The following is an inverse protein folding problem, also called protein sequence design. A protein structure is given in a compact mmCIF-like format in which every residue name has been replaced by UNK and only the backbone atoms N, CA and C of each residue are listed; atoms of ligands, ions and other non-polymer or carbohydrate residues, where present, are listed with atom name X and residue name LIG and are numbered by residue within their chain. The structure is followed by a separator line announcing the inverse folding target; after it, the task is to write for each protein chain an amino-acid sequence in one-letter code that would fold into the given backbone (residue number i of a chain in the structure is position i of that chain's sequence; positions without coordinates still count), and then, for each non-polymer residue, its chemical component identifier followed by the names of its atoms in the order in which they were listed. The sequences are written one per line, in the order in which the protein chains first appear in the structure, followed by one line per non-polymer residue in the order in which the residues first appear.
data_IF_029563589691
#
_entry.id   IF_029563589691
#
_cell.length_a   1.000
_cell.length_b   1.000
_cell.length_c   1.000
_cell.angle_alpha   90.00
_cell.angle_beta   90.00
_cell.angle_gamma   90.00
#
_symmetry.space_group_name_H-M   'P 1'
#
loop_
_entity.id
_entity.type
_entity.pdbx_description
1 polymer ?
#
# COMPACT_ATOMS: atom_id res chain seq x y z
N UNK A 1 -22.62 -6.28 33.42
CA UNK A 1 -21.17 -6.96 32.79
C UNK A 1 -22.22 -7.95 31.49
N UNK A 2 -21.21 -8.60 30.90
CA UNK A 2 -21.73 -9.28 30.18
C UNK A 2 -21.11 -10.52 29.61
N UNK A 3 -21.30 -11.76 30.08
CA UNK A 3 -20.62 -13.31 30.31
C UNK A 3 -19.53 -13.61 28.55
N UNK A 4 -20.05 -13.16 27.82
CA UNK A 4 -19.58 -13.30 26.65
C UNK A 4 -17.99 -12.34 26.43
N UNK A 5 -17.84 -11.14 27.00
CA UNK A 5 -17.20 -10.77 27.20
C UNK A 5 -15.83 -11.18 28.34
N UNK A 6 -16.65 -11.30 29.31
CA UNK A 6 -15.51 -12.04 29.97
C UNK A 6 -14.78 -13.54 29.52
N UNK A 7 -15.71 -14.57 29.12
CA UNK A 7 -14.83 -15.80 28.17
C UNK A 7 -13.81 -14.90 26.91
N UNK A 8 -13.87 -14.06 26.19
CA UNK A 8 -13.25 -13.41 25.23
C UNK A 8 -11.75 -12.76 25.79
N UNK A 9 -12.14 -12.47 27.26
CA UNK A 9 -11.29 -11.68 28.16
C UNK A 9 -10.59 -13.02 28.44
N UNK A 10 -10.93 -14.28 29.19
CA UNK A 10 -10.27 -15.19 29.57
C UNK A 10 -9.10 -16.08 27.89
N UNK A 11 -9.93 -16.42 27.07
CA UNK A 11 -9.32 -16.42 25.82
C UNK A 11 -8.30 -15.71 25.53
N UNK A 12 -8.27 -14.15 25.55
CA UNK A 12 -7.04 -13.19 25.14
C UNK A 12 -6.32 -13.39 26.12
N UNK A 13 -6.39 -13.69 27.85
CA UNK A 13 -5.18 -13.52 27.99
C UNK A 13 -4.60 -15.24 28.43
N UNK A 14 -5.08 -16.45 28.46
CA UNK A 14 -4.74 -17.39 28.34
C UNK A 14 -3.89 -17.36 27.24
N UNK A 15 -4.19 -17.19 25.90
CA UNK A 15 -3.54 -17.19 24.53
C UNK A 15 -1.58 -16.18 24.93
N UNK A 16 -1.67 -15.33 25.13
CA UNK A 16 -1.29 -14.33 25.55
C UNK A 16 -0.03 -14.62 26.33
N UNK A 17 -0.30 -15.36 27.47
CA UNK A 17 0.70 -15.93 28.49
C UNK A 17 1.03 -17.22 28.10
N UNK A 18 0.58 -17.83 26.87
CA UNK A 18 0.78 -19.21 26.18
C UNK A 18 2.21 -19.00 25.28
N UNK A 19 1.53 -17.74 24.40
CA UNK A 19 2.49 -17.18 23.50
C UNK A 19 4.35 -16.46 23.95
N UNK A 20 3.88 -15.77 25.27
CA UNK A 20 4.86 -15.34 25.81
C UNK A 20 5.94 -16.66 26.44
N UNK A 21 5.18 -17.44 27.05
CA UNK A 21 6.26 -18.64 27.76
C UNK A 21 6.48 -19.62 26.61
N UNK A 22 6.27 -19.86 25.39
CA UNK A 22 6.86 -20.13 24.33
C UNK A 22 7.58 -19.42 23.69
N UNK A 23 7.94 -18.34 23.47
CA UNK A 23 8.50 -17.30 22.85
C UNK A 23 10.10 -17.50 22.96
N UNK A 24 10.40 -17.85 21.52
CA UNK A 24 11.76 -18.44 20.73
C UNK A 24 12.38 -16.84 20.65
N UNK A 25 13.53 -16.41 20.74
CA UNK A 25 14.12 -15.26 20.22
C UNK A 25 14.80 -15.75 18.87
N UNK A 26 14.46 -14.91 17.62
CA UNK A 26 15.08 -15.07 16.20
C UNK A 26 16.55 -14.90 16.84
N UNK A 27 16.70 -13.71 16.99
CA UNK A 27 18.16 -13.00 17.29
C UNK A 27 19.07 -13.80 18.12
N UNK A 28 20.26 -14.12 17.35
CA UNK A 28 21.12 -14.52 17.95
C UNK A 28 21.62 -13.83 19.73
N UNK A 29 21.89 -14.37 20.61
CA UNK A 29 22.44 -14.03 21.85
C UNK A 29 21.76 -13.12 22.50
N UNK A 30 20.46 -13.26 23.04
CA UNK A 30 19.55 -12.15 23.18
C UNK A 30 19.97 -12.36 24.60
N UNK A 31 20.60 -11.63 25.85
CA UNK A 31 20.87 -11.61 26.85
C UNK A 31 18.99 -11.57 27.78
N UNK A 32 18.89 -12.68 28.73
CA UNK A 32 18.15 -12.63 29.21
C UNK A 32 18.67 -13.31 30.97
N UNK A 33 17.64 -12.15 31.43
CA UNK A 33 18.05 -12.75 33.29
C UNK A 33 17.56 -14.29 33.50
N UNK A 34 18.19 -14.87 34.23
CA UNK A 34 17.60 -15.59 35.15
C UNK A 34 16.38 -15.71 35.68
N UNK A 35 16.05 -14.61 35.50
CA UNK A 35 14.50 -13.61 36.06
C UNK A 35 13.52 -13.82 35.15
N UNK A 36 14.02 -14.45 33.68
CA UNK A 36 13.13 -13.81 32.67
C UNK A 36 13.29 -12.42 32.21
N UNK A 37 12.08 -11.87 31.43
CA UNK A 37 11.72 -10.65 31.36
C UNK A 37 10.13 -9.83 31.73
N UNK A 38 10.08 -10.90 33.25
CA UNK A 38 9.08 -10.03 33.95
C UNK A 38 7.96 -10.57 33.66
N UNK A 39 6.93 -8.95 34.12
CA UNK A 39 5.70 -9.17 33.91
C UNK A 39 5.28 -8.56 32.39
N UNK A 40 6.20 -7.60 31.69
CA UNK A 40 6.17 -7.28 30.40
C UNK A 40 5.61 -5.51 30.92
N UNK A 41 5.44 -4.99 31.91
CA UNK A 41 4.62 -3.87 32.29
C UNK A 41 6.30 -3.08 32.83
N UNK A 42 5.84 -1.54 32.11
CA UNK A 42 7.00 -0.29 32.97
C UNK A 42 7.17 -0.13 34.29
N UNK A 43 6.30 -1.14 35.12
CA UNK A 43 6.31 -0.62 36.54
C UNK A 43 7.38 -1.77 37.12
N UNK A 44 7.31 -2.57 36.76
CA UNK A 44 7.84 -3.54 37.03
C UNK A 44 9.41 -4.19 37.16
N UNK A 45 9.80 -4.21 38.13
CA UNK A 45 11.65 -4.03 38.65
C UNK A 45 12.13 -5.10 37.06
N UNK A 46 11.99 -6.44 37.28
CA UNK A 46 11.99 -7.16 36.83
C UNK A 46 12.25 -7.53 34.93
N UNK A 47 10.88 -6.30 34.56
CA UNK A 47 11.15 -5.91 33.35
C UNK A 47 11.94 -4.47 32.91
N UNK A 48 12.02 -3.86 33.23
CA UNK A 48 12.88 -2.92 34.04
C UNK A 48 14.88 -3.29 33.79
N UNK A 49 14.82 -4.60 34.16
CA UNK A 49 16.35 -5.05 34.11
C UNK A 49 16.42 -5.62 33.40
N UNK A 50 15.35 -6.61 32.29
CA UNK A 50 15.70 -7.09 31.21
C UNK A 50 15.73 -5.77 30.42
N UNK A 51 15.05 -5.06 30.25
CA UNK A 51 15.19 -4.02 29.00
C UNK A 51 16.75 -3.25 29.10
N UNK A 52 16.88 -2.74 30.64
CA UNK A 52 18.92 -2.46 30.45
C UNK A 52 19.77 -3.95 30.11
N UNK A 53 19.47 -5.31 30.42
CA UNK A 53 20.34 -6.27 30.08
C UNK A 53 20.43 -7.05 28.91
N UNK A 54 19.48 -6.51 27.75
CA UNK A 54 18.84 -7.30 26.90
C UNK A 54 19.21 -6.38 25.44
N UNK A 55 20.20 -4.95 25.81
CA UNK A 55 19.99 -3.93 24.61
C UNK A 55 21.36 -4.32 24.12
N UNK A 56 21.17 -4.24 22.68
CA UNK A 56 22.41 -4.07 21.87
C UNK A 56 22.58 -2.63 21.39
N UNK A 57 23.80 -2.53 21.59
CA UNK A 57 24.35 -1.12 21.26
C UNK A 57 24.25 -0.16 19.59
N UNK A 58 23.92 -1.41 18.44
CA UNK A 58 23.89 -1.11 17.52
C UNK A 58 22.46 -1.48 17.25
N UNK A 59 21.72 -2.27 17.47
CA UNK A 59 20.10 -3.18 17.01
C UNK A 59 19.32 -2.90 17.82
N UNK A 60 19.65 -2.02 18.81
CA UNK A 60 18.81 -2.13 20.02
C UNK A 60 18.27 -3.39 20.66
N UNK A 61 16.63 -3.41 20.88
CA UNK A 61 15.96 -4.55 21.15
C UNK A 61 15.49 -5.83 20.26
N UNK A 62 15.54 -6.93 20.93
CA UNK A 62 15.31 -8.03 19.86
C UNK A 62 13.57 -7.92 19.82
N UNK A 63 12.97 -8.50 19.19
CA UNK A 63 11.48 -8.38 18.13
C UNK A 63 10.62 -8.50 19.93
N UNK A 64 10.72 -9.10 20.68
CA UNK A 64 9.79 -8.87 21.91
C UNK A 64 9.88 -7.56 22.69
N UNK A 65 10.40 -6.50 22.30
CA UNK A 65 10.21 -5.48 22.86
C UNK A 65 9.47 -4.54 22.03
N UNK A 66 8.80 -3.87 22.39
CA UNK A 66 7.70 -2.97 21.90
C UNK A 66 8.79 -1.38 21.65
N UNK A 67 9.32 -1.15 20.46
CA UNK A 67 10.41 -0.08 20.23
C UNK A 67 9.06 1.05 20.42
N UNK A 68 8.19 0.87 20.28
CA UNK A 68 6.94 2.52 20.16
C UNK A 68 6.54 2.61 22.02
N UNK A 69 7.44 1.89 22.89
CA UNK A 69 6.97 2.00 24.45
C UNK A 69 8.24 3.71 24.54
N UNK A 70 7.39 4.57 25.27
CA UNK A 70 8.40 5.10 25.72
C UNK A 70 9.37 4.84 26.45
N UNK A 71 9.60 4.13 27.49
CA UNK A 71 10.61 3.33 28.50
C UNK A 71 11.74 2.56 27.77
N UNK A 72 10.93 2.05 26.56
CA UNK A 72 12.08 1.55 25.44
C UNK A 72 12.67 2.58 25.09
N UNK A 73 12.26 3.37 24.07
CA UNK A 73 12.57 4.49 23.25
C UNK A 73 13.79 5.48 24.26
N UNK A 74 13.81 5.44 25.74
CA UNK A 74 14.53 6.26 26.62
C UNK A 74 15.29 5.89 26.73
N UNK A 75 15.80 4.52 26.70
CA UNK A 75 16.85 2.94 26.92
C UNK A 75 17.38 3.66 25.78
N UNK A 76 17.06 3.13 24.62
CA UNK A 76 17.83 3.30 23.03
C UNK A 76 18.54 4.66 22.90
N UNK A 77 17.71 5.72 23.05
CA UNK A 77 18.74 6.77 23.22
C UNK A 77 19.58 6.98 23.78
N UNK A 78 19.61 6.40 25.14
CA UNK A 78 20.93 6.49 26.27
C UNK A 78 21.87 5.30 25.85
N UNK A 79 21.58 4.44 25.56
CA UNK A 79 22.50 2.99 25.86
C UNK A 79 22.97 2.89 24.09
N UNK A 80 22.15 3.11 23.05
CA UNK A 80 22.66 3.07 21.55
C UNK A 80 23.23 3.84 20.94
N UNK A 81 23.89 3.35 19.92
CA UNK A 81 24.33 4.86 18.89
C UNK A 81 23.14 5.18 18.03
N UNK A 82 23.81 6.82 18.12
CA UNK A 82 22.41 7.52 17.42
C UNK A 82 22.34 7.22 15.96
N UNK A 83 21.03 6.32 15.56
CA UNK A 83 20.87 6.26 14.59
C UNK A 83 20.46 7.39 14.28
N UNK A 84 20.60 8.31 12.47
CA UNK A 84 20.17 9.72 12.02
C UNK A 84 19.08 8.46 10.99
N UNK A 85 17.50 8.39 11.03
CA UNK A 85 16.29 7.88 9.93
C UNK A 85 16.75 8.61 9.17
N UNK A 86 16.98 8.39 8.06
CA UNK A 86 16.45 10.56 6.48
C UNK A 86 14.78 9.95 7.10
N UNK A 87 14.64 11.66 8.37
CA UNK A 87 13.15 11.32 8.41
C UNK A 87 12.30 11.96 7.24
N UNK A 88 11.77 11.36 6.84
CA UNK A 88 10.42 11.59 5.91
C UNK A 88 9.94 12.49 6.76
N UNK A 89 10.53 14.11 7.09
CA UNK A 89 10.04 14.80 7.96
C UNK A 89 8.77 15.03 9.17
N UNK A 90 9.21 14.05 10.38
CA UNK A 90 9.04 13.57 11.31
C UNK A 90 8.34 15.08 12.79
N UNK A 91 8.41 16.06 11.87
CA UNK A 91 7.86 17.20 13.06
C UNK A 91 6.19 17.24 12.52
N UNK A 92 5.45 17.00 13.80
CA UNK A 92 4.23 17.14 14.32
C UNK A 92 3.46 17.65 12.68
N UNK A 93 2.40 17.64 12.06
CA UNK A 93 2.41 18.02 10.90
C UNK A 93 1.54 19.60 11.16
N UNK A 94 2.37 20.81 11.50
CA UNK A 94 1.89 21.93 10.38
C UNK A 94 1.52 21.06 9.15
N UNK A 95 0.06 21.47 9.12
CA UNK A 95 -1.06 21.09 7.83
C UNK A 95 -0.42 22.22 6.74
N UNK A 96 0.82 22.90 7.18
CA UNK A 96 0.94 23.90 5.92
C UNK A 96 2.55 23.35 5.29
N UNK A 97 3.45 22.51 6.31
CA UNK A 97 4.54 22.27 5.52
C UNK A 97 4.76 20.97 4.24
N UNK A 98 3.70 20.04 4.84
CA UNK A 98 3.90 19.25 4.07
C UNK A 98 3.00 19.01 2.89
N UNK A 99 2.32 20.44 2.92
CA UNK A 99 1.62 20.84 1.98
C UNK A 99 2.32 21.28 0.58
N UNK A 100 3.38 21.99 0.75
CA UNK A 100 4.32 22.88 0.37
C UNK A 100 5.17 21.91 -1.21
N UNK A 101 5.09 20.42 -0.56
CA UNK A 101 6.04 19.61 -1.60
C UNK A 101 5.24 18.52 -2.70
N UNK A 102 3.73 18.33 -2.68
CA UNK A 102 3.04 18.13 -3.81
C UNK A 102 2.84 19.39 -4.90
N UNK A 103 2.46 18.77 -6.09
CA UNK A 103 2.83 20.02 -7.33
C UNK A 103 1.24 20.48 -7.48
N UNK A 104 1.58 21.75 -6.98
CA UNK A 104 -0.44 22.75 -7.03
C UNK A 104 -0.23 23.07 -8.68
N UNK A 105 -1.61 22.88 -8.59
CA UNK A 105 -2.25 23.38 -9.73
C UNK A 105 -3.45 24.35 -9.93
N UNK A 106 -3.00 25.52 -10.00
CA UNK A 106 -3.75 26.61 -10.15
C UNK A 106 -4.49 26.43 -11.28
N UNK A 107 -6.04 26.80 -11.59
CA UNK A 107 -7.38 26.68 -12.19
C UNK A 107 -6.46 27.78 -13.90
N UNK A 108 -6.61 27.37 -14.99
CA UNK A 108 -6.48 27.98 -15.70
C UNK A 108 -7.50 29.45 -15.46
N UNK A 109 -7.05 29.92 -16.65
CA UNK A 109 -8.16 31.36 -16.92
C UNK A 109 -9.89 30.68 -17.82
N UNK A 110 -9.69 29.95 -17.83
CA UNK A 110 -10.81 28.82 -18.83
C UNK A 110 -11.47 28.38 -18.20
N UNK A 111 -11.25 28.03 -16.59
CA UNK A 111 -11.98 26.95 -15.29
C UNK A 111 -11.43 25.65 -15.74
N UNK A 112 -10.15 25.22 -16.57
CA UNK A 112 -9.60 24.17 -16.63
C UNK A 112 -8.32 23.68 -16.01
N UNK A 113 -8.20 23.08 -15.53
CA UNK A 113 -6.45 22.44 -15.11
C UNK A 113 -5.93 21.76 -16.32
N UNK A 114 -4.14 22.63 -15.83
CA UNK A 114 -3.37 22.33 -17.01
C UNK A 114 -3.20 20.80 -17.46
N UNK A 115 -2.93 20.71 -18.32
CA UNK A 115 -2.50 19.80 -19.08
C UNK A 115 -1.28 18.77 -18.76
N UNK A 116 -0.95 17.54 -18.13
CA UNK A 116 -0.05 17.08 -17.80
C UNK A 116 -0.22 15.63 -18.65
N UNK A 117 1.23 15.09 -18.54
CA UNK A 117 1.45 14.07 -18.89
C UNK A 117 1.37 12.50 -17.91
N UNK A 118 1.07 11.41 -18.38
CA UNK A 118 0.31 10.20 -17.92
C UNK A 118 0.86 9.13 -18.77
N UNK A 119 1.79 8.30 -17.82
CA UNK A 119 2.32 7.78 -18.03
C UNK A 119 2.40 6.12 -17.35
N UNK A 120 2.21 4.86 -18.07
CA UNK A 120 1.58 3.90 -17.35
C UNK A 120 3.20 2.53 -17.59
N UNK A 121 3.41 2.25 -16.59
CA UNK A 121 4.22 0.93 -16.78
C UNK A 121 4.03 -0.30 -16.16
N UNK A 122 4.06 -1.50 -16.64
CA UNK A 122 3.79 -2.90 -16.05
C UNK A 122 5.14 -3.56 -15.74
N UNK A 123 5.25 -3.96 -14.62
CA UNK A 123 6.02 -4.50 -14.07
C UNK A 123 5.99 -5.62 -12.88
N UNK A 124 6.77 -6.81 -13.14
CA UNK A 124 6.84 -8.04 -12.36
C UNK A 124 7.01 -8.36 -11.33
N UNK A 125 8.04 -7.19 -10.70
CA UNK A 125 8.71 -6.70 -9.24
C UNK A 125 7.97 -5.36 -8.72
N UNK A 126 7.62 -5.78 -6.87
CA UNK A 126 7.03 -4.62 -6.82
C UNK A 126 7.82 -3.38 -6.77
N UNK A 127 9.19 -3.74 -6.46
CA UNK A 127 10.27 -2.59 -6.28
C UNK A 127 10.55 -1.91 -7.46
N UNK A 128 10.20 -2.52 -8.82
CA UNK A 128 11.10 -2.18 -10.04
C UNK A 128 9.77 -1.85 -10.94
N UNK A 129 10.24 -0.09 -11.42
CA UNK A 129 9.02 0.71 -12.54
C UNK A 129 8.18 -0.57 -13.88
N UNK A 130 9.12 -1.34 -14.83
CA UNK A 130 9.25 -2.29 -15.47
C UNK A 130 9.29 -1.36 -16.40
N UNK A 131 8.41 -2.06 -17.51
CA UNK A 131 8.56 -1.29 -19.03
C UNK A 131 7.34 -0.45 -18.86
N UNK A 132 7.28 0.66 -20.01
CA UNK A 132 6.72 2.03 -20.44
C UNK A 132 5.66 0.88 -21.12
N UNK A 133 4.12 1.11 -20.74
CA UNK A 133 3.35 0.90 -21.69
C UNK A 133 2.76 1.75 -22.53
N UNK A 134 2.57 3.13 -22.00
CA UNK A 134 1.68 4.09 -22.83
C UNK A 134 1.76 5.21 -22.22
N UNK A 135 2.09 6.49 -23.20
CA UNK A 135 2.35 7.92 -22.81
C UNK A 135 1.10 8.68 -22.77
N UNK A 136 0.63 9.78 -22.51
CA UNK A 136 -0.36 10.44 -23.08
C UNK A 136 -0.20 11.60 -22.32
N UNK A 137 0.17 12.46 -23.31
CA UNK A 137 0.51 14.00 -23.12
C UNK A 137 -0.25 14.91 -22.65
N UNK A 138 -1.55 14.71 -22.96
CA UNK A 138 -2.87 15.43 -23.29
C UNK A 138 -3.56 15.43 -21.97
N UNK A 139 -3.31 14.44 -21.21
CA UNK A 139 -4.12 13.94 -20.00
C UNK A 139 -4.34 15.62 -19.21
N UNK A 140 -6.04 15.36 -18.81
CA UNK A 140 -6.85 16.62 -18.35
C UNK A 140 -7.17 16.27 -16.63
N UNK A 141 -6.73 16.84 -16.06
CA UNK A 141 -7.59 16.38 -14.26
C UNK A 141 -8.67 16.49 -14.09
N UNK A 142 -9.60 17.27 -14.95
CA UNK A 142 -11.01 17.53 -15.22
C UNK A 142 -11.74 15.87 -15.65
N UNK A 143 -11.24 15.28 -15.99
CA UNK A 143 -11.94 13.86 -17.13
C UNK A 143 -11.26 13.12 -16.23
N UNK A 144 -11.86 12.02 -14.98
CA UNK A 144 -12.12 11.21 -14.25
C UNK A 144 -12.04 9.58 -15.91
N UNK A 145 -10.96 9.62 -15.89
CA UNK A 145 -11.11 8.52 -17.10
C UNK A 145 -11.27 7.18 -16.30
N UNK A 146 -12.37 6.37 -16.90
CA UNK A 146 -12.57 4.93 -16.91
C UNK A 146 -11.49 4.70 -17.79
N UNK A 147 -10.18 4.08 -17.08
CA UNK A 147 -9.22 3.24 -18.12
C UNK A 147 -9.73 1.40 -18.04
N UNK A 148 -10.52 1.42 -19.37
CA UNK A 148 -10.50 -0.28 -19.74
C UNK A 148 -9.78 -0.35 -20.69
N UNK A 149 -9.18 -1.82 -19.79
CA UNK A 149 -8.41 -2.45 -20.63
C UNK A 149 -9.20 -3.44 -21.61
N UNK A 150 -10.56 -3.79 -21.88
CA UNK A 150 -10.88 -4.03 -22.69
C UNK A 150 -12.56 -3.78 -23.06
N UNK A 151 -12.99 -3.52 -24.11
CA UNK A 151 -14.67 -3.29 -24.85
C UNK A 151 -15.72 -3.37 -23.63
N UNK A 152 -16.92 -2.69 -23.33
CA UNK A 152 -17.53 -2.23 -24.20
C UNK A 152 -17.99 -1.02 -23.68
N UNK A 153 -18.72 -0.09 -24.60
CA UNK A 153 -19.76 0.83 -24.55
C UNK A 153 -20.16 2.49 -23.53
N UNK A 154 -18.75 2.98 -23.95
CA UNK A 154 -18.87 4.13 -24.33
C UNK A 154 -17.65 5.08 -25.02
N UNK A 155 -17.75 5.21 -26.29
CA UNK A 155 -16.40 5.28 -27.14
C UNK A 155 -15.44 6.60 -27.02
N UNK A 156 -15.85 7.94 -26.35
CA UNK A 156 -15.17 8.67 -26.59
C UNK A 156 -14.16 9.15 -25.67
N UNK A 157 -14.03 8.30 -24.91
CA UNK A 157 -12.62 8.99 -23.44
C UNK A 157 -12.40 7.32 -23.27
N UNK A 158 -11.74 6.14 -23.45
CA UNK A 158 -11.37 5.31 -23.10
C UNK A 158 -9.85 5.02 -23.50
N UNK A 159 -9.05 5.05 -22.53
CA UNK A 159 -7.61 4.66 -23.02
C UNK A 159 -7.19 3.07 -22.46
N UNK A 160 -6.62 2.73 -23.49
CA UNK A 160 -6.83 1.30 -23.82
C UNK A 160 -5.12 0.74 -23.73
N UNK A 161 -4.93 0.04 -23.01
CA UNK A 161 -3.66 -0.34 -22.40
C UNK A 161 -3.41 -1.57 -23.00
N UNK A 162 -2.36 -1.93 -24.23
CA UNK A 162 -2.21 -3.14 -25.03
C UNK A 162 -0.49 -3.65 -24.44
N UNK A 163 -0.39 -4.30 -23.76
CA UNK A 163 1.07 -4.99 -23.11
C UNK A 163 1.09 -6.44 -23.23
N UNK A 164 2.43 -6.82 -23.34
CA UNK A 164 2.80 -8.54 -23.41
C UNK A 164 3.12 -9.16 -21.93
N UNK A 165 1.65 -9.90 -21.36
CA UNK A 165 2.40 -10.42 -20.39
C UNK A 165 3.89 -11.04 -19.85
N UNK A 166 4.90 -10.28 -19.06
CA UNK A 166 5.97 -10.84 -18.73
C UNK A 166 5.82 -12.08 -18.21
N UNK A 167 6.79 -13.19 -18.88
CA UNK A 167 6.80 -14.78 -18.25
C UNK A 167 6.60 -15.01 -17.47
N UNK A 168 7.31 -14.54 -16.03
CA UNK A 168 6.76 -14.63 -14.75
C UNK A 168 5.14 -14.81 -14.50
N UNK A 169 4.34 -13.64 -14.79
CA UNK A 169 3.31 -13.18 -14.77
C UNK A 169 2.11 -14.58 -15.08
N UNK A 170 2.93 -15.18 -15.92
CA UNK A 170 2.09 -16.75 -16.80
C UNK A 170 3.01 -17.99 -15.87
N UNK A 171 3.17 -17.87 -15.02
CA UNK A 171 3.94 -18.49 -14.05
C UNK A 171 3.58 -18.51 -12.64
N UNK A 172 2.16 -17.93 -12.52
CA UNK A 172 2.06 -17.23 -10.98
C UNK A 172 2.70 -16.42 -10.42
N UNK A 173 3.46 -15.44 -11.20
CA UNK A 173 4.05 -14.16 -11.01
C UNK A 173 2.93 -13.35 -10.88
N UNK A 174 3.14 -12.09 -9.61
CA UNK A 174 2.13 -10.97 -9.53
C UNK A 174 2.45 -9.98 -10.27
N UNK A 175 1.60 -9.14 -11.52
CA UNK A 175 1.59 -8.41 -12.19
C UNK A 175 1.34 -7.12 -11.37
N UNK A 176 1.68 -6.09 -11.70
CA UNK A 176 1.96 -4.33 -11.17
C UNK A 176 1.95 -3.52 -12.06
N UNK A 177 0.84 -2.75 -12.52
CA UNK A 177 0.85 -1.22 -13.05
C UNK A 177 0.88 -0.21 -12.08
N UNK A 178 2.10 0.44 -12.83
CA UNK A 178 2.84 1.70 -12.22
C UNK A 178 2.25 2.81 -13.29
N UNK A 179 1.57 3.95 -12.08
CA UNK A 179 0.77 5.07 -13.30
C UNK A 179 1.25 6.15 -12.64
N UNK A 180 1.80 7.10 -13.20
CA UNK A 180 3.06 8.44 -12.97
C UNK A 180 2.08 9.21 -13.57
N UNK A 181 2.36 10.45 -12.88
CA UNK A 181 1.79 11.94 -13.24
C UNK A 181 2.79 12.55 -13.59
N UNK A 182 2.91 13.15 -14.53
CA UNK A 182 4.22 14.55 -14.86
C UNK A 182 3.96 15.41 -15.31
N UNK A 183 4.67 17.01 -15.09
CA UNK A 183 4.30 17.81 -16.21
C UNK A 183 4.52 17.38 -17.57
N UNK A 184 3.40 18.00 -18.52
CA UNK A 184 3.43 17.83 -19.92
C UNK A 184 4.84 18.22 -20.38
N UNK A 185 5.80 19.21 -19.95
CA UNK A 185 7.35 19.37 -20.38
C UNK A 185 8.03 18.37 -20.42
N UNK A 186 7.93 17.07 -19.38
CA UNK A 186 8.58 16.51 -18.87
C UNK A 186 9.42 15.39 -20.34
N UNK A 187 10.42 15.16 -20.99
CA UNK A 187 10.72 14.41 -21.84
C UNK A 187 10.38 13.05 -21.68
N UNK A 188 10.17 12.13 -22.59
CA UNK A 188 10.12 10.70 -22.25
C UNK A 188 11.23 9.73 -21.85
N UNK A 189 12.73 10.08 -22.54
CA UNK A 189 13.86 9.66 -22.13
C UNK A 189 14.41 9.91 -20.89
N UNK A 190 13.90 10.82 -20.35
CA UNK A 190 14.21 11.51 -18.92
C UNK A 190 13.81 10.51 -17.60
N UNK A 191 14.55 10.30 -16.90
CA UNK A 191 14.36 9.88 -15.35
C UNK A 191 13.13 10.39 -14.90
N UNK A 192 12.34 10.18 -14.52
CA UNK A 192 10.94 10.64 -14.30
C UNK A 192 10.97 11.42 -12.72
N UNK A 193 12.16 11.38 -11.85
CA UNK A 193 12.76 11.39 -10.95
C UNK A 193 13.15 12.61 -10.86
N UNK A 194 14.05 12.86 -12.19
CA UNK A 194 14.42 14.75 -12.47
C UNK A 194 13.27 15.57 -13.20
N UNK A 195 12.01 15.02 -13.11
CA UNK A 195 10.95 15.97 -13.74
C UNK A 195 10.80 17.18 -12.19
N UNK A 196 9.90 18.02 -12.43
CA UNK A 196 9.63 19.62 -11.54
C UNK A 196 9.03 18.56 -10.55
N UNK A 197 8.05 17.54 -11.16
CA UNK A 197 7.25 17.16 -10.04
C UNK A 197 6.94 15.64 -10.77
N UNK A 198 6.56 14.73 -9.74
CA UNK A 198 6.09 13.56 -10.09
C UNK A 198 5.20 13.05 -9.02
N UNK A 199 3.94 12.51 -9.23
CA UNK A 199 2.90 11.75 -8.85
C UNK A 199 2.92 10.05 -9.01
N UNK A 200 3.03 9.04 -8.25
CA UNK A 200 3.16 7.56 -8.16
C UNK A 200 2.29 7.01 -7.71
N UNK A 201 1.98 6.17 -8.32
CA UNK A 201 0.97 5.04 -7.92
C UNK A 201 1.07 3.64 -8.06
N UNK A 202 0.48 2.67 -7.44
CA UNK A 202 1.24 1.42 -8.13
C UNK A 202 -0.36 0.28 -7.87
N UNK A 203 -0.75 -0.53 -8.36
CA UNK A 203 -2.15 -1.00 -8.73
C UNK A 203 -1.64 -2.57 -9.03
N UNK A 204 -1.86 -3.87 -8.02
CA UNK A 204 -2.16 -5.04 -8.21
C UNK A 204 -2.97 -5.63 -9.23
N UNK A 205 -2.25 -6.27 -10.49
CA UNK A 205 -3.80 -6.15 -11.06
C UNK A 205 -3.76 -7.81 -11.72
N UNK A 206 -2.92 -8.32 -11.29
CA UNK A 206 -2.33 -10.29 -11.16
C UNK A 206 -3.10 -10.56 -10.17
N UNK A 207 -4.18 -11.34 -10.20
CA UNK A 207 -4.80 -12.39 -9.22
C UNK A 207 -4.68 -13.80 -9.54
N UNK A 208 -4.25 -14.58 -8.54
CA UNK A 208 -4.19 -15.92 -8.77
C UNK A 208 -5.03 -16.92 -8.20
N UNK A 209 -5.98 -17.73 -8.92
CA UNK A 209 -7.94 -17.92 -8.08
C UNK A 209 -7.54 -19.43 -8.73
N UNK A 210 -8.07 -20.27 -7.44
CA UNK A 210 -8.30 -21.74 -7.99
C UNK A 210 -9.52 -21.95 -8.62
N UNK A 211 -9.60 -23.33 -9.45
CA UNK A 211 -10.96 -23.30 -10.48
C UNK A 211 -11.96 -23.28 -9.80
N UNK A 212 -13.28 -22.78 -10.02
CA UNK A 212 -14.60 -23.26 -9.41
C UNK A 212 -14.64 -24.69 -8.97
N UNK A 213 -14.79 -24.64 -7.80
CA UNK A 213 -15.20 -26.57 -7.03
C UNK A 213 -16.98 -26.55 -7.55
N UNK A 214 -17.84 -26.99 -8.67
CA UNK A 214 -18.52 -27.25 -8.88
C UNK A 214 -18.78 -28.76 -8.22
N UNK A 215 -19.67 -28.98 -7.38
CA UNK A 215 -20.43 -30.51 -6.47
C UNK A 215 -21.36 -30.49 -7.35
N UNK A 216 -21.30 -31.26 -8.22
CA UNK A 216 -23.12 -31.77 -8.59
C UNK A 216 -23.72 -32.60 -7.36
N UNK A 217 -24.80 -32.22 -7.04
CA UNK A 217 -25.60 -32.72 -6.05
C UNK A 217 -26.32 -34.14 -6.22
N UNK A 218 -26.38 -34.09 -7.74
CA UNK A 218 -27.50 -34.79 -8.84
C UNK A 218 -26.75 -36.01 -8.64
N UNK A 219 -25.77 -35.75 -9.54
CA UNK A 219 -24.82 -36.74 -10.07
C UNK A 219 -23.31 -37.79 -8.82
N UNK A 220 -22.88 -36.66 -8.30
CA UNK A 220 -22.55 -36.99 -7.27
C UNK A 220 -20.85 -37.02 -7.98
N UNK A 221 -20.97 -36.39 -9.06
CA UNK A 221 -19.54 -35.46 -9.85
C UNK A 221 -18.96 -34.64 -9.16
N UNK A 222 -17.48 -35.15 -8.81
CA UNK A 222 -16.57 -34.03 -8.49
C UNK A 222 -15.38 -33.90 -10.13
N UNK A 223 -15.51 -32.55 -10.59
CA UNK A 223 -14.69 -32.21 -11.51
C UNK A 223 -13.55 -31.89 -10.87
N UNK A 224 -12.18 -32.14 -11.26
CA UNK A 224 -11.18 -32.45 -10.93
C UNK A 224 -10.39 -31.48 -11.01
N UNK A 225 -9.66 -31.00 -10.33
CA UNK A 225 -8.94 -29.43 -9.85
C UNK A 225 -8.05 -29.15 -11.03
N UNK A 226 -7.85 -28.45 -11.80
CA UNK A 226 -7.24 -27.41 -12.64
C UNK A 226 -6.16 -26.88 -11.75
N UNK A 227 -5.01 -26.90 -12.17
CA UNK A 227 -3.97 -26.07 -11.41
C UNK A 227 -4.53 -24.24 -11.51
N UNK A 228 -4.27 -23.91 -10.44
CA UNK A 228 -4.70 -22.44 -10.51
C UNK A 228 -4.16 -21.16 -11.38
N UNK A 229 -5.59 -21.09 -11.96
CA UNK A 229 -4.82 -19.93 -13.13
C UNK A 229 -4.78 -18.41 -13.03
N UNK A 230 -3.73 -17.62 -13.49
CA UNK A 230 -3.29 -16.55 -13.53
C UNK A 230 -4.70 -15.65 -14.68
N UNK A 231 -5.23 -14.63 -13.22
CA UNK A 231 -6.10 -13.88 -13.86
C UNK A 231 -5.80 -12.40 -13.95
N UNK A 232 -6.20 -11.40 -14.50
CA UNK A 232 -5.86 -10.27 -14.94
C UNK A 232 -6.95 -9.06 -15.00
N UNK A 233 -6.67 -7.90 -13.81
CA UNK A 233 -7.85 -7.06 -13.86
C UNK A 233 -7.68 -6.41 -15.05
N UNK A 234 -9.18 -6.12 -16.16
CA UNK A 234 -8.83 -5.77 -17.54
C UNK A 234 -9.37 -4.49 -17.37
N UNK A 235 -9.46 -4.00 -15.67
CA UNK A 235 -10.48 -2.81 -15.76
C UNK A 235 -9.42 -1.82 -14.60
N UNK A 236 -9.08 -1.12 -14.66
CA UNK A 236 -8.61 -0.16 -13.98
C UNK A 236 -9.29 1.48 -13.58
N UNK A 237 -9.92 1.57 -12.29
CA UNK A 237 -10.46 2.93 -12.32
C UNK A 237 -9.28 3.64 -11.46
N UNK A 238 -9.54 4.72 -12.47
CA UNK A 238 -8.79 6.18 -12.09
C UNK A 238 -10.29 7.05 -11.41
N UNK A 239 -9.98 7.43 -10.08
CA UNK A 239 -11.31 8.90 -10.16
C UNK A 239 -10.17 9.60 -10.15
N UNK A 240 -10.98 10.91 -10.03
CA UNK A 240 -10.91 12.20 -9.53
C UNK A 240 -11.51 12.11 -7.87
N UNK A 241 -11.42 13.08 -7.28
CA UNK A 241 -11.56 13.04 -5.84
C UNK A 241 -13.27 13.72 -5.77
N UNK A 242 -13.69 14.50 -6.65
CA UNK A 242 -14.98 15.04 -7.07
C UNK A 242 -15.75 13.98 -7.66
N UNK A 243 -15.54 12.90 -8.11
CA UNK A 243 -16.26 11.41 -8.67
C UNK A 243 -16.38 10.66 -7.66
N UNK A 244 -15.73 10.83 -6.75
CA UNK A 244 -15.32 9.43 -5.67
C UNK A 244 -16.89 9.62 -4.86
N UNK A 245 -17.27 8.02 -4.75
CA UNK A 245 -17.91 7.59 -3.11
C UNK A 245 -17.87 8.41 -2.25
N UNK A 246 -18.90 8.95 -1.14
CA UNK A 246 -18.88 9.37 -0.04
C UNK A 246 -17.37 8.34 0.71
N UNK A 247 -16.40 8.52 0.92
CA UNK A 247 -14.95 8.19 1.48
C UNK A 247 -14.77 8.92 2.17
N UNK A 248 -14.65 8.51 3.69
CA UNK A 248 -14.01 9.65 4.95
C UNK A 248 -12.64 9.93 4.60
N UNK A 249 -12.20 11.14 4.95
CA UNK A 249 -10.72 11.39 4.43
C UNK A 249 -10.24 10.53 5.33
N UNK A 250 -10.15 9.59 6.11
CA UNK A 250 -8.88 9.02 6.89
C UNK A 250 -8.63 7.73 6.05
N UNK A 251 -9.77 7.17 5.20
CA UNK A 251 -10.04 5.84 4.45
C UNK A 251 -9.64 6.48 2.76
N UNK A 252 -9.27 7.77 2.41
CA UNK A 252 -8.58 7.62 0.99
C UNK A 252 -7.24 7.55 1.06
N UNK A 253 -6.55 6.90 0.06
CA UNK A 253 -5.72 6.76 -0.21
C UNK A 253 -4.45 7.47 -0.04
N UNK A 254 -2.92 7.96 0.48
CA UNK A 254 -2.40 8.63 1.66
C UNK A 254 -1.77 10.06 0.82
N UNK A 255 -3.10 10.89 -0.10
CA UNK A 255 -2.81 12.31 -0.76
C UNK A 255 -3.74 12.82 0.24
N UNK A 256 -3.52 13.49 1.11
CA UNK A 256 -4.17 14.58 1.84
C UNK A 256 -4.47 15.98 0.60
N UNK A 257 -5.52 16.32 0.91
CA UNK A 257 -6.13 17.78 0.61
C UNK A 257 -5.70 19.03 0.74
N UNK A 258 -5.41 20.21 0.32
CA UNK A 258 -5.62 21.32 1.05
C UNK A 258 -6.10 22.28 -0.29
N UNK A 259 -7.55 22.69 -0.10
CA UNK A 259 -8.17 23.85 -0.56
C UNK A 259 -7.59 25.16 -0.01
N UNK A 260 -7.39 26.52 -0.48
CA UNK A 260 -7.38 27.91 -0.33
C UNK A 260 -8.64 28.04 -0.46
N UNK A 261 -9.47 29.36 0.17
CA UNK A 261 -10.54 29.96 -0.35
C UNK A 261 -10.82 30.26 -2.03
N UNK A 262 -9.91 29.75 -2.95
CA UNK A 262 -9.89 29.98 -4.59
C UNK A 262 -9.73 28.74 -5.30
N UNK A 263 -9.75 27.88 -4.53
CA UNK A 263 -9.68 26.43 -5.47
C UNK A 263 -9.74 24.74 -4.89
N UNK A 264 -10.21 24.13 -5.71
CA UNK A 264 -10.61 22.55 -5.07
C UNK A 264 -9.60 22.00 -6.21
N UNK A 265 -8.81 20.33 -5.34
CA UNK A 265 -8.10 20.34 -6.02
C UNK A 265 -8.35 18.63 -6.75
N UNK A 266 -8.22 18.50 -8.06
CA UNK A 266 -8.86 17.37 -8.37
C UNK A 266 -7.45 16.22 -8.44
N UNK A 267 -7.64 15.26 -7.50
CA UNK A 267 -6.92 14.10 -6.68
C UNK A 267 -7.10 13.20 -7.66
N UNK A 268 -6.09 12.55 -8.67
CA UNK A 268 -6.63 11.19 -9.33
C UNK A 268 -5.64 9.72 -8.06
N UNK A 269 -7.06 9.24 -7.75
CA UNK A 269 -6.10 7.78 -7.59
C UNK A 269 -6.56 6.81 -8.06
N UNK A 270 -5.98 5.45 -8.22
CA UNK A 270 -6.79 4.35 -8.26
C UNK A 270 -7.32 3.57 -7.63
N UNK A 271 -8.89 3.20 -7.92
CA UNK A 271 -9.87 3.50 -6.82
C UNK A 271 -10.06 1.67 -7.27
N UNK A 272 -9.33 0.89 -5.44
CA UNK A 272 -9.12 -0.16 -5.34
C UNK A 272 -10.89 -0.75 -4.62
N UNK A 273 -11.36 0.12 -4.11
CA UNK A 273 -12.55 -0.13 -3.66
C UNK A 273 -13.73 -0.62 -5.03
N UNK A 274 -13.34 -0.13 -6.25
CA UNK A 274 -14.31 0.07 -6.80
C UNK A 274 -14.05 -1.67 -7.71
N UNK A 275 -12.57 -2.44 -7.75
CA UNK A 275 -12.67 -3.83 -8.25
C UNK A 275 -13.95 -4.29 -7.82
N UNK A 276 -14.07 -4.85 -9.07
CA UNK A 276 -15.61 -5.88 -9.08
C UNK A 276 -14.31 -7.25 -9.74
N UNK A 277 -15.12 -8.72 -9.34
CA UNK A 277 -14.60 -9.86 -9.88
C UNK A 277 -14.66 -9.91 -11.16
N UNK A 278 -15.81 -9.93 -11.61
CA UNK A 278 -16.39 -9.59 -13.17
C UNK A 278 -15.42 -9.31 -14.19
N UNK A 279 -14.40 -8.62 -13.55
CA UNK A 279 -13.73 -7.41 -14.95
C UNK A 279 -12.10 -8.50 -14.68
N UNK A 280 -12.38 -9.50 -13.83
CA UNK A 280 -10.98 -10.09 -13.87
C UNK A 280 -11.28 -11.75 -15.17
N UNK A 281 -10.06 -10.95 -15.85
CA UNK A 281 -10.14 -11.99 -17.28
C UNK A 281 -8.99 -12.94 -16.77
N UNK A 282 -9.27 -14.57 -16.97
CA UNK A 282 -8.34 -15.71 -17.32
C UNK A 282 -7.36 -15.10 -18.42
N UNK A 283 -6.43 -15.49 -17.57
CA UNK A 283 -5.29 -15.69 -18.79
C UNK A 283 -4.64 -16.52 -19.40
N UNK A 284 -5.36 -16.98 -20.77
CA UNK A 284 -4.99 -18.17 -21.48
C UNK A 284 -3.46 -18.08 -21.74
N UNK A 285 -3.10 -19.35 -21.65
CA UNK A 285 -1.18 -19.36 -21.58
C UNK A 285 -1.15 -19.85 -23.42
#
# INVERSE_FOLDING_TARGET
MFPIVSAASIAAKVTRDRRIRAWQFLEPNVKISSDGYGSGYPGDPSTKKFLVDSIDPVFGYSSLVRFSWKTADVLLEKSCVKAEWEELDAGAPSVKGWLISKPFFALQKDGKFPVIQFRVYATEQSLSMGKVVKVVDDFQLADAQELKVREYSNPDRKLMLNFTLPPATRRNGTLFLVFLYLPKDTPEDVDYRRAKWYVIQKAQVSAYREPERTFNLMTGEVKEKLPPVTHIRSVVNIMSFEDSPEISLRDAPEIQLFGDENGYYPMLYVADLLNREKDLVEVEI
#
